data_IF_151257044909
#
_entry.id   IF_151257044909
#
_cell.length_a   1.000
_cell.length_b   1.000
_cell.length_c   1.000
_cell.angle_alpha   90.00
_cell.angle_beta   90.00
_cell.angle_gamma   90.00
#
_symmetry.space_group_name_H-M   'P 1'
#
loop_
_entity.id
_entity.type
_entity.pdbx_description
1 polymer ?
#
# COMPACT_ATOMS: atom_id res chain seq x y z
N UNK A 1 -19.69 -7.54 8.09
CA UNK A 1 -19.60 -6.81 7.70
C UNK A 1 -19.80 -5.72 6.90
N UNK A 2 -21.29 -5.95 6.15
CA UNK A 2 -21.76 -4.52 5.33
C UNK A 2 -22.37 -3.48 6.61
N UNK A 3 -23.18 -4.43 7.55
CA UNK A 3 -23.89 -3.29 8.87
C UNK A 3 -22.86 -3.09 9.48
N UNK A 4 -21.40 -3.48 10.11
CA UNK A 4 -20.37 -2.81 10.83
C UNK A 4 -19.99 -1.58 9.48
N UNK A 5 -20.00 -1.52 8.66
CA UNK A 5 -19.34 -0.43 7.59
C UNK A 5 -20.71 0.91 8.12
N UNK A 6 -21.88 0.12 7.94
CA UNK A 6 -22.84 1.37 7.74
C UNK A 6 -23.19 1.91 9.12
N UNK A 7 -22.55 1.61 10.33
CA UNK A 7 -22.33 1.88 11.57
C UNK A 7 -21.77 2.92 11.53
N UNK A 8 -20.10 2.49 11.33
CA UNK A 8 -19.40 3.43 11.25
C UNK A 8 -19.82 4.83 10.05
N UNK A 9 -19.73 4.48 9.00
CA UNK A 9 -20.33 5.38 8.03
C UNK A 9 -21.16 6.55 8.75
N UNK A 10 -22.20 6.23 9.81
CA UNK A 10 -22.86 7.32 10.19
C UNK A 10 -22.13 7.53 11.26
N UNK A 11 -21.23 7.18 12.28
CA UNK A 11 -20.74 7.71 13.45
C UNK A 11 -20.05 8.83 12.59
N UNK A 12 -19.19 9.03 11.44
CA UNK A 12 -18.15 9.79 11.01
C UNK A 12 -18.94 10.50 9.88
N UNK A 13 -20.20 10.92 9.71
CA UNK A 13 -20.57 11.43 9.04
C UNK A 13 -20.39 12.99 9.06
N UNK A 14 -20.35 13.56 10.17
CA UNK A 14 -20.37 14.89 10.61
C UNK A 14 -18.91 15.19 10.09
N UNK A 15 -18.26 14.29 10.60
CA UNK A 15 -16.62 14.50 10.30
C UNK A 15 -16.13 14.34 8.94
N UNK A 16 -17.17 14.37 7.94
CA UNK A 16 -16.91 14.21 6.25
C UNK A 16 -15.77 13.14 5.77
N UNK A 17 -15.94 12.10 6.64
CA UNK A 17 -15.46 10.78 6.18
C UNK A 17 -16.47 9.52 6.10
N UNK A 18 -15.90 9.21 4.94
CA UNK A 18 -17.05 8.49 3.98
C UNK A 18 -16.24 6.81 3.74
N UNK A 19 -17.20 5.50 3.97
CA UNK A 19 -16.58 4.41 3.72
C UNK A 19 -17.16 4.24 2.55
N UNK A 20 -16.07 3.39 1.30
CA UNK A 20 -16.69 2.99 0.15
C UNK A 20 -16.56 1.48 0.58
N UNK A 21 -17.41 0.43 -0.01
CA UNK A 21 -17.03 -1.29 -0.36
C UNK A 21 -15.42 -1.50 -0.88
N UNK A 22 -14.77 -2.68 -0.18
CA UNK A 22 -13.51 -2.84 -1.13
C UNK A 22 -13.55 -4.46 -0.61
N UNK A 23 -12.35 -4.85 -1.87
CA UNK A 23 -11.72 -6.15 -1.85
C UNK A 23 -11.78 -6.44 -0.07
N UNK A 24 -11.93 -8.35 -0.27
CA UNK A 24 -11.31 -9.62 1.12
C UNK A 24 -11.87 -8.50 2.38
N UNK A 25 -13.31 -7.55 2.24
CA UNK A 25 -13.55 -7.01 3.93
C UNK A 25 -12.68 -5.48 4.29
N UNK A 26 -11.99 -5.32 3.24
CA UNK A 26 -11.38 -3.74 3.52
C UNK A 26 -12.57 -3.00 3.00
N UNK A 27 -11.99 -1.44 3.06
CA UNK A 27 -12.82 -0.26 3.07
C UNK A 27 -11.98 0.57 2.25
N UNK A 28 -12.56 1.40 1.32
CA UNK A 28 -12.09 2.87 0.87
C UNK A 28 -12.04 3.80 1.37
N UNK A 29 -11.56 4.58 3.15
CA UNK A 29 -11.61 6.00 3.12
C UNK A 29 -11.50 7.16 1.91
N UNK A 30 -12.50 7.94 2.48
CA UNK A 30 -12.68 9.48 1.92
C UNK A 30 -13.01 10.60 3.07
N UNK A 31 -12.19 11.52 2.99
CA UNK A 31 -12.16 12.63 3.80
C UNK A 31 -11.50 13.51 2.96
N UNK A 32 -11.37 14.99 3.06
CA UNK A 32 -10.50 16.19 2.71
C UNK A 32 -9.06 15.87 3.58
N UNK A 33 -9.47 15.69 5.10
CA UNK A 33 -8.20 15.85 6.29
C UNK A 33 -7.70 14.62 5.99
N UNK A 34 -7.82 13.31 5.29
CA UNK A 34 -7.01 12.30 4.87
C UNK A 34 -5.47 12.71 3.99
N UNK A 35 -6.43 14.14 3.05
CA UNK A 35 -5.32 13.98 2.32
C UNK A 35 -3.83 14.64 2.34
N UNK A 36 -2.69 13.80 2.17
CA UNK A 36 -1.20 13.91 2.70
C UNK A 36 -0.62 13.44 3.48
N UNK A 37 -1.53 12.63 4.49
CA UNK A 37 -1.32 11.94 5.35
C UNK A 37 -0.30 10.48 5.14
N UNK A 38 0.60 10.45 6.08
CA UNK A 38 1.57 9.21 5.57
C UNK A 38 1.48 8.33 6.52
N UNK A 39 0.37 7.19 6.14
CA UNK A 39 -0.77 6.05 7.04
C UNK A 39 0.02 4.84 6.02
N UNK A 40 0.86 4.51 7.16
CA UNK A 40 1.72 3.36 7.73
C UNK A 40 0.90 2.22 6.44
N UNK A 41 1.55 1.35 5.98
CA UNK A 41 0.38 -0.08 5.28
C UNK A 41 0.66 -1.17 6.75
N UNK A 42 -1.09 -1.65 6.51
CA UNK A 42 -1.04 -2.56 7.63
C UNK A 42 0.23 -4.02 7.80
N UNK A 43 0.96 -3.96 6.90
CA UNK A 43 2.17 -4.99 6.42
C UNK A 43 3.54 -4.76 7.25
N UNK A 44 2.93 -3.37 7.34
CA UNK A 44 4.35 -2.54 8.49
C UNK A 44 4.12 -2.66 9.86
N UNK A 45 2.96 -2.67 9.72
CA UNK A 45 2.02 -2.39 11.65
C UNK A 45 1.64 -3.35 12.12
N UNK A 46 1.72 -4.51 11.30
CA UNK A 46 1.07 -5.54 11.68
C UNK A 46 2.39 -6.71 12.57
N UNK A 47 1.97 -7.01 13.79
CA UNK A 47 2.81 -7.79 14.45
C UNK A 47 3.71 -6.89 15.34
N UNK A 48 3.68 -5.33 14.87
CA UNK A 48 4.75 -4.56 15.59
C UNK A 48 3.78 -3.59 16.74
N UNK A 49 4.43 -2.73 17.45
CA UNK A 49 4.02 -1.81 18.34
C UNK A 49 3.27 -0.53 17.96
N UNK A 50 2.17 -0.41 17.58
CA UNK A 50 1.59 0.61 16.64
C UNK A 50 1.66 2.06 17.83
N UNK A 51 2.03 2.07 18.71
CA UNK A 51 2.65 3.45 19.45
C UNK A 51 3.91 3.71 18.54
N UNK A 52 4.74 2.82 17.89
CA UNK A 52 6.24 2.96 16.98
C UNK A 52 5.35 4.49 15.84
N UNK A 53 3.83 4.42 15.17
CA UNK A 53 4.12 4.80 14.26
C UNK A 53 2.26 5.83 14.80
N UNK A 54 2.37 6.14 16.18
CA UNK A 54 1.37 7.43 16.47
C UNK A 54 1.86 8.42 16.31
N UNK A 55 2.93 8.33 16.67
CA UNK A 55 3.51 9.90 16.26
C UNK A 55 3.45 10.26 14.47
N UNK A 56 3.54 9.86 13.93
CA UNK A 56 2.93 10.37 12.12
C UNK A 56 1.88 10.12 11.73
N UNK A 57 0.95 9.51 13.24
CA UNK A 57 -0.73 9.92 12.94
C UNK A 57 -1.35 11.14 13.77
N UNK A 58 0.07 11.50 14.69
CA UNK A 58 -0.57 12.52 15.54
C UNK A 58 -0.56 14.00 14.41
N UNK A 59 -0.63 14.05 13.45
CA UNK A 59 -0.67 15.10 12.15
C UNK A 59 -2.06 15.49 12.55
N UNK A 60 -3.33 14.54 12.56
CA UNK A 60 -4.55 14.95 12.52
C UNK A 60 -5.03 14.51 14.09
N UNK A 61 -5.86 15.21 14.89
CA UNK A 61 -6.59 15.21 16.01
C UNK A 61 -7.89 14.09 15.54
N UNK A 62 -8.66 14.82 14.35
CA UNK A 62 -9.48 13.75 13.42
C UNK A 62 -9.29 12.75 13.53
N UNK A 63 -8.12 11.85 13.32
CA UNK A 63 -7.95 10.76 12.61
C UNK A 63 -8.23 9.51 14.34
N UNK A 64 -6.93 10.38 15.05
CA UNK A 64 -7.36 9.85 16.86
C UNK A 64 -8.46 9.72 17.14
N UNK A 65 -9.10 11.04 16.78
CA UNK A 65 -10.76 10.96 17.58
C UNK A 65 -11.38 9.48 16.68
N UNK A 66 -11.54 9.61 15.10
CA UNK A 66 -12.39 8.85 14.42
C UNK A 66 -11.85 7.34 15.13
N UNK A 67 -10.50 6.99 15.38
CA UNK A 67 -10.08 5.50 15.65
C UNK A 67 -10.89 5.19 16.95
N UNK A 68 -10.74 6.27 18.26
CA UNK A 68 -11.05 6.58 19.42
C UNK A 68 -12.55 5.92 19.22
N UNK A 69 -13.66 6.73 18.45
CA UNK A 69 -14.77 6.19 18.44
C UNK A 69 -14.58 4.81 17.83
N UNK A 70 -14.34 4.69 16.95
CA UNK A 70 -14.29 3.38 16.10
C UNK A 70 -13.96 1.77 17.18
N UNK A 71 -13.17 2.50 18.06
CA UNK A 71 -13.00 1.54 18.87
C UNK A 71 -13.93 1.38 19.86
N UNK A 72 -14.40 2.34 20.01
CA UNK A 72 -15.67 2.19 21.50
C UNK A 72 -16.84 1.79 20.34
N UNK A 73 -17.16 2.07 19.26
CA UNK A 73 -18.45 1.28 18.52
C UNK A 73 -18.01 0.00 18.47
N UNK A 74 -16.84 -0.60 18.34
CA UNK A 74 -16.67 -2.22 17.73
C UNK A 74 -16.83 -2.88 18.83
N UNK A 75 -16.44 -2.24 20.03
CA UNK A 75 -16.31 -3.26 21.15
C UNK A 75 -17.77 -4.02 21.37
N UNK A 76 -19.15 -3.23 21.64
CA UNK A 76 -20.19 -3.67 21.53
C UNK A 76 -21.29 -3.64 20.37
N UNK A 77 -20.63 -4.08 19.62
CA UNK A 77 -21.56 -4.54 18.16
C UNK A 77 -21.64 -5.47 17.45
N UNK A 78 -23.11 -6.04 17.82
CA UNK A 78 -23.53 -7.36 17.17
C UNK A 78 -22.96 -8.21 15.89
N UNK A 79 -22.21 -7.35 15.35
CA UNK A 79 -21.44 -8.39 14.19
C UNK A 79 -19.75 -8.97 15.01
N UNK A 80 -19.84 -8.57 16.38
CA UNK A 80 -18.68 -9.18 17.07
C UNK A 80 -19.39 -10.58 18.09
N UNK A 81 -20.52 -10.39 18.08
CA UNK A 81 -21.63 -11.32 18.86
C UNK A 81 -21.27 -12.16 18.28
N UNK A 82 -21.90 -12.27 16.63
CA UNK A 82 -22.39 -13.30 15.74
C UNK A 82 -21.02 -13.74 15.71
N UNK A 83 -19.69 -12.95 15.73
CA UNK A 83 -17.81 -13.63 15.33
C UNK A 83 -18.20 -14.39 16.70
N UNK A 84 -18.31 -14.32 17.37
CA UNK A 84 -17.29 -14.99 18.87
C UNK A 84 -18.59 -16.43 18.88
N UNK A 85 -20.52 -16.09 18.40
CA UNK A 85 -20.51 -17.97 18.29
C UNK A 85 -20.29 -18.44 16.92
N UNK A 86 -19.70 -18.06 16.72
CA UNK A 86 -18.61 -18.64 15.39
C UNK A 86 -17.41 -18.99 15.76
N UNK A 87 -16.98 -18.68 17.12
CA UNK A 87 -15.49 -19.00 17.49
C UNK A 87 -14.66 -17.98 16.92
N UNK A 88 -14.98 -17.24 15.70
CA UNK A 88 -13.69 -16.05 15.83
C UNK A 88 -13.31 -15.14 16.27
N UNK A 89 -12.22 -14.42 16.41
CA UNK A 89 -11.81 -13.67 16.88
C UNK A 89 -12.68 -11.72 16.96
N UNK A 90 -13.07 -10.98 17.64
CA UNK A 90 -13.43 -10.34 17.63
C UNK A 90 -12.92 -8.76 16.58
N UNK A 91 -13.82 -7.83 15.88
CA UNK A 91 -12.74 -6.72 15.28
C UNK A 91 -12.83 -5.63 16.39
N UNK A 92 -11.88 -5.64 16.94
CA UNK A 92 -11.52 -4.42 18.21
C UNK A 92 -10.93 -2.68 17.58
N UNK A 93 -10.61 -3.29 16.32
CA UNK A 93 -9.73 -2.29 15.62
C UNK A 93 -10.26 -1.46 14.33
N UNK A 94 -9.62 -0.89 13.60
CA UNK A 94 -9.61 -0.24 12.54
C UNK A 94 -8.48 0.93 12.23
N UNK A 95 -7.26 0.52 11.03
CA UNK A 95 -6.17 0.32 10.27
C UNK A 95 -6.11 1.39 9.29
N UNK A 96 -6.54 2.68 8.90
CA UNK A 96 -5.92 3.55 7.78
C UNK A 96 -4.68 3.52 7.46
N UNK A 97 -4.87 3.43 5.97
CA UNK A 97 -3.72 2.87 5.21
C UNK A 97 -3.48 3.45 4.12
N UNK A 98 -2.57 3.97 3.09
CA UNK A 98 -2.30 4.61 2.02
C UNK A 98 -3.48 5.13 1.81
N UNK A 99 -3.42 6.64 2.18
CA UNK A 99 -4.03 7.62 1.81
C UNK A 99 -3.09 8.22 0.48
N UNK A 100 -4.38 8.93 -0.49
CA UNK A 100 -3.72 9.77 -1.59
C UNK A 100 -4.74 9.83 -2.53
N UNK A 101 -4.84 10.75 -3.45
CA UNK A 101 -5.53 11.21 -4.25
C UNK A 101 -6.57 10.03 -5.01
N UNK A 102 -7.71 11.08 -4.87
CA UNK A 102 -8.55 10.32 -6.32
C UNK A 102 -8.09 10.61 -7.84
N UNK A 103 -7.34 10.01 -8.70
CA UNK A 103 -7.25 10.40 -10.38
C UNK A 103 -8.13 11.68 -10.11
N UNK A 104 -7.34 12.54 -11.89
CA UNK A 104 -8.45 13.61 -11.89
C UNK A 104 -9.34 13.20 -13.04
N UNK A 105 -8.57 12.31 -13.82
CA UNK A 105 -8.86 11.19 -14.90
C UNK A 105 -9.40 10.03 -14.46
N UNK A 106 -10.08 9.37 -14.10
CA UNK A 106 -10.53 7.42 -13.74
C UNK A 106 -10.08 6.71 -14.78
N UNK A 107 -10.59 6.85 -15.95
CA UNK A 107 -10.78 6.65 -17.33
C UNK A 107 -8.80 6.30 -17.89
N UNK A 108 -7.88 6.77 -17.35
CA UNK A 108 -6.55 7.38 -17.89
C UNK A 108 -5.99 6.39 -16.43
N UNK A 109 -6.47 6.76 -15.44
CA UNK A 109 -5.26 5.80 -13.93
C UNK A 109 -5.96 4.18 -14.84
N UNK A 110 -7.60 3.90 -14.86
CA UNK A 110 -7.65 2.10 -15.12
C UNK A 110 -6.83 1.78 -16.52
N UNK A 111 -6.47 2.36 -17.06
CA UNK A 111 -6.17 2.34 -18.57
C UNK A 111 -4.31 2.60 -18.48
N UNK A 112 -3.84 2.46 -16.93
CA UNK A 112 -2.66 2.32 -16.31
C UNK A 112 -2.31 1.07 -15.66
N UNK A 113 -3.35 1.10 -14.68
CA UNK A 113 -3.59 0.00 -13.99
C UNK A 113 -3.43 -1.13 -14.50
N UNK A 114 -4.23 -1.46 -16.06
CA UNK A 114 -4.49 -2.75 -16.38
C UNK A 114 -2.72 -2.71 -16.96
N UNK A 115 -2.10 -1.63 -17.09
CA UNK A 115 -0.73 -2.27 -17.28
C UNK A 115 0.79 -2.50 -16.52
N UNK A 116 -0.26 -1.99 -15.17
CA UNK A 116 0.65 -2.30 -13.55
C UNK A 116 0.49 -4.19 -13.67
N UNK A 117 1.78 -5.03 -13.57
CA UNK A 117 1.71 -6.15 -12.57
C UNK A 117 2.51 -5.85 -11.47
N UNK A 118 1.79 -6.81 -10.96
CA UNK A 118 2.60 -7.40 -9.20
C UNK A 118 2.23 -7.77 -9.02
N UNK A 119 3.57 -8.31 -8.50
CA UNK A 119 4.29 -9.96 -8.50
C UNK A 119 4.13 -10.00 -6.31
N UNK A 120 3.59 -10.17 -5.93
CA UNK A 120 3.38 -10.73 -4.45
C UNK A 120 4.00 -12.04 -3.71
N UNK A 121 4.38 -12.75 -4.51
CA UNK A 121 5.22 -13.59 -4.04
C UNK A 121 6.01 -13.87 -2.91
N UNK A 122 6.88 -12.52 -3.04
CA UNK A 122 8.21 -12.62 -1.87
C UNK A 122 7.66 -11.99 -0.65
N UNK A 123 6.35 -11.57 -0.70
CA UNK A 123 5.32 -10.93 0.36
C UNK A 123 5.16 -12.16 1.53
N UNK A 124 4.70 -13.07 0.94
CA UNK A 124 4.18 -13.89 2.62
C UNK A 124 5.83 -14.41 3.16
N UNK A 125 6.45 -15.11 2.84
CA UNK A 125 7.91 -15.77 3.34
C UNK A 125 8.18 -14.26 4.06
N UNK A 126 8.56 -13.23 3.57
CA UNK A 126 9.39 -12.03 3.79
C UNK A 126 8.15 -11.19 5.41
N UNK A 127 7.37 -11.66 5.44
CA UNK A 127 6.85 -11.11 6.57
C UNK A 127 6.14 -12.05 7.78
N UNK A 128 7.17 -13.45 7.47
CA UNK A 128 7.13 -14.32 7.85
C UNK A 128 8.35 -14.49 8.41
N UNK A 129 9.24 -14.06 7.99
CA UNK A 129 10.58 -14.39 8.78
C UNK A 129 11.52 -15.77 7.67
N UNK A 130 10.41 -16.62 7.08
CA UNK A 130 10.68 -17.64 6.30
C UNK A 130 12.12 -17.09 5.06
N UNK A 131 13.89 -16.93 5.65
CA UNK A 131 14.66 -16.92 4.61
C UNK A 131 14.55 -17.73 3.32
N UNK A 132 14.49 -18.81 3.58
CA UNK A 132 14.61 -20.17 2.92
C UNK A 132 13.82 -20.40 1.73
N UNK A 133 12.32 -19.73 2.12
CA UNK A 133 11.24 -19.94 1.44
C UNK A 133 11.55 -18.53 0.26
N UNK A 134 12.01 -17.56 0.65
CA UNK A 134 11.83 -16.36 0.60
C UNK A 134 13.40 -15.97 -0.57
N UNK A 135 13.96 -16.91 -0.11
CA UNK A 135 15.51 -17.09 -1.41
C UNK A 135 14.80 -18.06 -2.52
N UNK A 136 13.94 -19.23 -2.62
CA UNK A 136 13.44 -19.83 -2.98
C UNK A 136 12.32 -19.04 -4.14
N UNK A 137 11.54 -17.94 -3.83
CA UNK A 137 10.74 -16.94 -4.46
C UNK A 137 11.12 -16.06 -5.45
N UNK A 138 12.47 -15.95 -4.73
CA UNK A 138 13.08 -14.95 -5.58
C UNK A 138 14.28 -15.88 -6.81
N UNK A 139 14.84 -16.86 -6.11
CA UNK A 139 15.28 -17.85 -7.92
C UNK A 139 13.98 -18.10 -8.86
N UNK A 140 12.74 -18.68 -8.39
CA UNK A 140 11.37 -18.32 -9.24
C UNK A 140 11.11 -17.15 -9.99
N UNK A 141 11.02 -15.87 -9.22
CA UNK A 141 10.80 -14.70 -10.05
C UNK A 141 12.15 -14.22 -11.05
N UNK A 142 13.39 -14.58 -10.49
CA UNK A 142 14.75 -14.31 -11.72
C UNK A 142 14.38 -15.14 -12.85
N UNK A 143 13.87 -16.46 -12.59
CA UNK A 143 13.76 -17.90 -13.90
C UNK A 143 12.48 -17.24 -14.66
N UNK A 144 11.47 -16.89 -14.37
CA UNK A 144 10.20 -16.33 -15.43
C UNK A 144 10.28 -15.35 -14.96
N UNK A 145 9.82 -14.44 -14.28
CA UNK A 145 9.49 -12.65 -14.37
C UNK A 145 10.65 -11.48 -14.67
N UNK A 146 11.57 -11.97 -14.67
CA UNK A 146 12.89 -11.13 -14.71
C UNK A 146 13.73 -11.57 -16.38
N UNK A 147 13.93 -12.97 -16.31
CA UNK A 147 14.11 -13.37 -17.36
C UNK A 147 12.69 -12.86 -18.60
N UNK A 148 11.69 -12.77 -18.42
CA UNK A 148 10.85 -12.13 -19.68
C UNK A 148 11.16 -11.03 -19.64
N UNK A 149 10.85 -10.08 -18.53
CA UNK A 149 11.32 -8.60 -18.62
C UNK A 149 12.61 -8.16 -19.36
N UNK A 150 13.54 -8.94 -19.38
CA UNK A 150 14.88 -8.73 -19.49
C UNK A 150 14.52 -9.20 -21.00
N UNK A 151 14.00 -10.07 -22.04
CA UNK A 151 14.05 -10.44 -23.12
C UNK A 151 12.62 -9.44 -23.54
N UNK A 152 12.12 -8.67 -23.14
CA UNK A 152 11.46 -7.74 -23.86
C UNK A 152 11.97 -7.00 -24.01
N UNK A 153 12.70 -6.06 -23.10
CA UNK A 153 13.71 -4.89 -22.91
C UNK A 153 14.54 -5.22 -23.87
N UNK A 154 15.07 -6.37 -24.27
CA UNK A 154 16.23 -6.53 -25.13
C UNK A 154 15.74 -6.48 -26.68
N UNK A 155 14.88 -6.65 -27.07
CA UNK A 155 13.80 -6.61 -28.35
C UNK A 155 13.41 -4.90 -28.56
N UNK A 156 13.22 -4.55 -27.36
CA UNK A 156 13.17 -2.56 -27.43
C UNK A 156 12.20 -2.09 -27.06
N UNK A 157 11.24 -3.59 -26.23
CA UNK A 157 10.03 -3.06 -25.53
C UNK A 157 10.00 -2.40 -24.02
N UNK A 158 10.04 -0.87 -24.36
CA UNK A 158 9.42 -0.19 -22.89
C UNK A 158 8.85 -0.92 -21.81
N UNK A 159 10.02 -1.12 -20.32
CA UNK A 159 9.43 -1.74 -19.52
C UNK A 159 10.16 -1.39 -18.43
N UNK A 160 9.39 -1.16 -17.41
CA UNK A 160 10.19 0.07 -15.93
C UNK A 160 9.46 -1.46 -15.12
N UNK A 161 10.65 -1.55 -14.11
CA UNK A 161 10.57 -2.89 -12.70
C UNK A 161 10.72 -1.99 -11.69
N UNK A 162 9.82 -1.79 -10.98
CA UNK A 162 10.03 -1.45 -9.33
C UNK A 162 10.16 -2.37 -8.12
N UNK A 163 11.20 -2.40 -7.78
CA UNK A 163 11.36 -3.33 -6.33
C UNK A 163 10.84 -2.41 -5.09
N UNK A 164 9.88 -2.74 -4.57
CA UNK A 164 9.69 -2.49 -3.27
C UNK A 164 9.88 -3.46 -2.10
N UNK A 165 10.54 -2.85 -0.92
CA UNK A 165 10.58 -3.12 0.52
C UNK A 165 9.93 -2.25 1.26
N UNK A 166 10.28 -2.64 2.62
CA UNK A 166 9.90 -1.93 3.63
C UNK A 166 9.83 -0.59 4.12
N UNK A 167 11.33 0.05 3.81
CA UNK A 167 11.94 1.18 3.76
C UNK A 167 12.07 1.82 2.48
N UNK A 168 12.50 1.09 1.46
CA UNK A 168 12.77 1.48 0.24
C UNK A 168 12.11 1.00 -0.92
N UNK A 169 12.10 1.72 -1.84
CA UNK A 169 11.71 1.23 -3.60
C UNK A 169 13.06 1.76 -4.48
N UNK A 170 13.25 0.98 -5.62
CA UNK A 170 14.05 1.20 -6.38
C UNK A 170 13.43 1.23 -7.57
N UNK A 171 13.08 2.02 -8.43
CA UNK A 171 12.91 2.07 -10.13
C UNK A 171 13.93 2.01 -11.03
N UNK A 172 13.77 0.61 -11.55
CA UNK A 172 14.73 0.09 -13.06
C UNK A 172 14.10 0.61 -14.43
N UNK A 173 14.66 1.55 -15.34
CA UNK A 173 14.50 1.20 -15.98
C UNK A 173 15.44 1.21 -17.26
N UNK A 174 15.32 1.13 -18.86
CA UNK A 174 15.88 0.67 -19.97
C UNK A 174 16.64 1.80 -20.29
N UNK A 175 17.81 1.82 -20.16
CA UNK A 175 18.76 3.09 -20.56
C UNK A 175 18.19 3.21 -22.04
N UNK A 176 17.60 4.94 -22.36
CA UNK A 176 17.82 4.66 -23.40
C UNK A 176 19.41 5.05 -24.24
N UNK A 177 19.24 4.59 -25.37
CA UNK A 177 20.59 4.10 -26.42
C UNK A 177 20.65 5.49 -26.75
N UNK A 178 21.53 5.89 -25.77
CA UNK A 178 22.62 7.54 -26.20
C UNK A 178 23.72 7.07 -25.56
N UNK A 179 24.87 7.25 -26.29
CA UNK A 179 26.37 7.24 -25.85
C UNK A 179 26.50 8.26 -24.88
N UNK A 180 25.69 9.37 -24.29
CA UNK A 180 25.76 10.44 -22.82
C UNK A 180 24.52 9.52 -21.96
N UNK A 181 23.77 8.89 -22.46
CA UNK A 181 23.46 8.07 -21.38
C UNK A 181 24.35 6.94 -20.47
N UNK A 182 25.08 6.13 -21.16
CA UNK A 182 26.38 5.56 -20.87
C UNK A 182 26.90 6.45 -19.77
N UNK A 183 27.38 7.71 -20.32
CA UNK A 183 28.40 8.52 -18.89
C UNK A 183 27.60 8.74 -17.66
N UNK A 184 26.22 9.00 -17.75
CA UNK A 184 25.14 9.78 -16.75
C UNK A 184 24.83 8.23 -15.75
N UNK A 185 25.21 7.27 -15.62
CA UNK A 185 24.96 5.67 -15.60
C UNK A 185 25.48 5.35 -14.34
N UNK A 186 26.78 5.89 -14.24
CA UNK A 186 27.70 6.29 -12.97
C UNK A 186 27.49 6.73 -11.95
N UNK A 187 26.36 7.81 -11.61
CA UNK A 187 25.83 9.04 -11.12
C UNK A 187 24.32 8.69 -10.82
N UNK A 188 23.80 8.01 -11.50
CA UNK A 188 22.48 7.77 -10.41
C UNK A 188 22.43 6.98 -9.38
N UNK A 189 23.34 7.80 -8.52
CA UNK A 189 23.38 6.97 -6.74
C UNK A 189 22.53 7.11 -6.42
N UNK A 190 21.87 5.62 -5.74
CA UNK A 190 21.09 5.70 -4.34
C UNK A 190 20.75 7.18 -3.60
N UNK A 191 19.07 7.71 -4.19
CA UNK A 191 18.99 8.63 -3.19
C UNK A 191 18.77 7.53 -1.80
N UNK A 192 19.41 7.45 -0.67
CA UNK A 192 18.81 7.56 0.52
C UNK A 192 17.41 8.15 0.63
N UNK A 193 16.22 7.92 0.86
CA UNK A 193 14.62 8.54 1.30
C UNK A 193 14.64 9.80 1.99
N UNK A 194 15.91 11.01 1.82
CA UNK A 194 15.55 12.16 2.20
C UNK A 194 15.68 13.02 0.74
N UNK A 195 14.21 13.82 0.45
CA UNK A 195 13.90 14.68 0.23
C UNK A 195 13.88 14.16 -1.36
N UNK A 196 13.08 13.88 -2.00
CA UNK A 196 12.41 13.82 -3.73
C UNK A 196 11.83 12.22 -3.55
N UNK A 197 10.38 12.88 -3.71
CA UNK A 197 9.38 11.58 -4.42
C UNK A 197 9.45 10.24 -4.27
N UNK A 198 8.65 9.36 -3.22
CA UNK A 198 8.95 7.94 -3.57
C UNK A 198 8.50 7.47 -5.05
N UNK A 199 9.64 6.75 -5.23
CA UNK A 199 9.02 6.36 -6.80
C UNK A 199 7.82 5.47 -7.03
N UNK A 200 7.76 4.57 -5.86
CA UNK A 200 5.76 3.76 -5.70
C UNK A 200 4.82 4.97 -5.85
N UNK A 201 5.41 6.01 -4.98
CA UNK A 201 4.17 7.50 -4.77
C UNK A 201 4.04 8.13 -6.11
N UNK A 202 5.38 8.19 -6.55
CA UNK A 202 5.55 8.80 -7.84
C UNK A 202 4.55 8.66 -8.96
N UNK A 203 4.75 6.88 -9.11
CA UNK A 203 4.30 6.37 -9.77
C UNK A 203 2.80 6.19 -9.83
N UNK A 204 2.29 6.10 -8.50
CA UNK A 204 0.79 6.10 -8.28
C UNK A 204 0.39 7.51 -8.41
N UNK A 205 1.03 8.94 -8.25
CA UNK A 205 0.40 9.94 -8.60
C UNK A 205 0.05 10.57 -10.18
N UNK A 206 0.91 9.50 -10.96
CA UNK A 206 0.58 9.61 -11.88
C UNK A 206 -0.23 8.61 -12.82
N UNK A 207 -1.13 8.12 -12.16
CA UNK A 207 -2.34 6.99 -12.69
C UNK A 207 -3.17 7.71 -12.25
#
# INVERSE_FOLDING_TARGET
>A
MEALRHSLQTLWAEDGLSLHPGPAGSWLAQAPWLRGLALPSIDRVARQDVRLYTPALAHTRLLQRAQAEAQMLLHDHPVNDARAAQGLLPINALWFSGAGHAPADAAHAVARLERLHTHAALRAPALQGDFYGWAQEWQALDARVLAELLRQVQSGQPCELILAGPQHAVALAPARSGWLARLARRWQQWPPWRSGADPVTALLAQL
#
